data_IF_000136947963
#
_entry.id   IF_000136947963
#
_cell.length_a   1.000
_cell.length_b   1.000
_cell.length_c   1.000
_cell.angle_alpha   90.00
_cell.angle_beta   90.00
_cell.angle_gamma   90.00
#
_symmetry.space_group_name_H-M   'P 1'
#
loop_
_entity.id
_entity.type
_entity.pdbx_description
1 polymer ?
#
# COMPACT_ATOMS: atom_id res chain seq x y z
N UNK A 1 4.49 -29.69 20.21
CA UNK A 1 4.73 -29.15 19.05
C UNK A 1 3.93 -28.93 17.73
N UNK A 2 3.52 -27.64 16.72
CA UNK A 2 2.67 -27.43 16.01
C UNK A 2 2.66 -27.94 14.73
N UNK A 3 1.75 -29.29 13.68
CA UNK A 3 1.96 -29.81 12.90
C UNK A 3 1.19 -28.78 11.79
N UNK A 4 0.95 -28.05 11.96
CA UNK A 4 -0.10 -26.93 10.94
C UNK A 4 1.14 -25.86 10.58
N UNK A 5 1.93 -25.86 11.34
CA UNK A 5 3.07 -24.66 11.27
C UNK A 5 4.11 -25.33 10.07
N UNK A 6 4.13 -24.50 8.80
CA UNK A 6 4.82 -25.55 7.53
C UNK A 6 5.50 -24.04 7.27
N UNK A 7 6.46 -23.47 7.53
CA UNK A 7 7.14 -22.13 7.14
C UNK A 7 7.48 -22.47 5.49
N UNK A 8 6.66 -21.08 4.72
CA UNK A 8 6.98 -21.22 2.95
C UNK A 8 8.58 -20.99 2.61
N UNK A 9 9.12 -21.47 2.41
CA UNK A 9 11.09 -21.34 2.05
C UNK A 9 10.92 -19.96 1.04
N UNK A 10 12.10 -18.75 1.37
CA UNK A 10 11.78 -17.94 0.82
C UNK A 10 12.35 -17.20 -0.51
N UNK A 11 12.27 -16.13 -1.33
CA UNK A 11 12.67 -16.38 -2.48
C UNK A 11 14.28 -16.26 -2.83
N UNK A 12 14.46 -16.73 -4.17
CA UNK A 12 15.92 -16.68 -4.26
C UNK A 12 16.61 -15.41 -4.50
N UNK A 13 17.48 -15.10 -4.48
CA UNK A 13 18.39 -13.46 -4.21
C UNK A 13 18.44 -13.39 -5.99
N UNK A 14 18.40 -13.98 -6.92
CA UNK A 14 17.99 -13.59 -8.45
C UNK A 14 16.29 -13.79 -8.82
N UNK A 15 15.90 -14.40 -8.45
CA UNK A 15 14.29 -14.31 -8.65
C UNK A 15 13.95 -12.67 -8.00
N UNK A 16 14.40 -12.18 -7.01
CA UNK A 16 13.94 -11.11 -6.27
C UNK A 16 14.79 -9.65 -7.45
N UNK A 17 16.10 -9.88 -7.78
CA UNK A 17 16.73 -9.32 -8.70
C UNK A 17 15.87 -8.83 -10.33
N UNK A 18 15.68 -9.81 -10.59
CA UNK A 18 15.03 -9.96 -12.02
C UNK A 18 13.77 -9.42 -11.56
N UNK A 19 12.68 -9.91 -10.72
CA UNK A 19 11.46 -9.19 -10.16
C UNK A 19 11.93 -7.31 -10.19
N UNK A 20 13.37 -7.24 -9.23
CA UNK A 20 13.08 -5.55 -9.58
C UNK A 20 13.52 -4.64 -10.31
N UNK A 21 14.18 -5.39 -10.97
CA UNK A 21 14.69 -4.75 -12.62
C UNK A 21 12.95 -5.06 -13.44
N UNK A 22 12.12 -5.75 -13.83
CA UNK A 22 10.87 -5.59 -14.26
C UNK A 22 9.75 -5.03 -13.84
N UNK A 23 9.91 -4.80 -12.01
CA UNK A 23 8.87 -3.89 -12.08
C UNK A 23 9.04 -2.32 -12.22
N UNK A 24 10.41 -2.16 -13.03
CA UNK A 24 10.73 -0.30 -13.57
C UNK A 24 9.49 -0.14 -14.87
N UNK A 25 9.58 -1.37 -15.28
CA UNK A 25 8.91 -1.44 -17.03
C UNK A 25 7.70 -1.96 -16.75
N UNK A 26 7.41 -2.94 -15.92
CA UNK A 26 5.95 -4.01 -16.10
C UNK A 26 5.25 -3.25 -14.69
N UNK A 27 3.64 -3.23 -14.92
CA UNK A 27 3.00 -3.01 -13.75
C UNK A 27 3.06 -4.02 -13.06
N UNK A 28 2.99 -4.31 -11.26
CA UNK A 28 3.58 -4.69 -10.90
C UNK A 28 2.07 -6.21 -10.33
N UNK A 29 1.03 -5.58 -10.71
CA UNK A 29 -0.40 -6.75 -10.93
C UNK A 29 0.16 -7.99 -12.20
N UNK A 30 0.63 -7.51 -13.17
CA UNK A 30 0.94 -8.56 -14.37
C UNK A 30 1.77 -9.71 -13.98
N UNK A 31 3.42 -8.76 -12.89
CA UNK A 31 3.89 -9.93 -12.59
C UNK A 31 3.71 -11.06 -10.95
N UNK A 32 2.36 -10.54 -10.56
CA UNK A 32 2.26 -11.20 -9.29
C UNK A 32 1.62 -11.98 -9.88
N UNK A 33 0.79 -12.00 -11.54
CA UNK A 33 0.13 -13.04 -11.40
C UNK A 33 0.86 -14.10 -11.97
N UNK A 34 2.36 -13.25 -12.94
CA UNK A 34 3.28 -14.41 -13.66
C UNK A 34 3.73 -15.19 -12.98
N UNK A 35 4.71 -15.02 -12.47
CA UNK A 35 5.18 -15.17 -11.32
C UNK A 35 4.60 -15.81 -9.96
N UNK A 36 3.32 -16.14 -9.66
CA UNK A 36 2.36 -16.18 -8.51
C UNK A 36 2.93 -15.80 -7.29
N UNK A 37 3.25 -14.43 -6.52
CA UNK A 37 3.71 -14.09 -5.90
C UNK A 37 3.02 -12.52 -5.43
N UNK A 38 2.71 -12.60 -4.19
CA UNK A 38 1.68 -11.54 -3.61
C UNK A 38 2.28 -10.34 -3.74
N UNK A 39 1.17 -9.35 -4.38
CA UNK A 39 1.22 -8.14 -4.95
C UNK A 39 2.25 -7.30 -3.85
N UNK A 40 1.90 -7.50 -2.71
CA UNK A 40 2.55 -7.00 -0.90
C UNK A 40 3.77 -7.14 -1.42
N UNK A 41 4.24 -8.41 -1.23
CA UNK A 41 5.72 -8.87 -1.68
C UNK A 41 6.40 -8.00 -2.71
N UNK A 42 6.25 -8.23 -4.25
CA UNK A 42 7.17 -7.76 -4.94
C UNK A 42 6.97 -5.91 -4.43
N UNK A 43 6.38 -5.42 -3.68
CA UNK A 43 6.19 -4.10 -3.55
C UNK A 43 7.50 -4.03 -2.22
N UNK A 44 7.48 -4.85 -1.72
CA UNK A 44 8.45 -4.91 -0.42
C UNK A 44 10.00 -5.25 -0.94
N UNK A 45 9.81 -5.99 -2.07
CA UNK A 45 11.35 -6.47 -2.88
C UNK A 45 11.72 -5.09 -3.62
N UNK A 46 10.64 -5.04 -4.18
CA UNK A 46 11.42 -3.58 -4.89
C UNK A 46 11.78 -2.24 -4.32
N UNK A 47 11.38 -2.55 -2.83
CA UNK A 47 11.36 -1.29 -1.99
C UNK A 47 13.07 -1.42 -0.98
N UNK A 48 12.89 -2.89 -1.00
CA UNK A 48 14.17 -3.54 -0.68
C UNK A 48 15.31 -3.05 -1.50
N UNK A 49 15.22 -3.53 -2.52
CA UNK A 49 15.99 -3.42 -3.56
C UNK A 49 16.69 -2.22 -3.81
N UNK A 50 16.20 -1.01 -3.71
CA UNK A 50 15.83 0.19 -4.13
C UNK A 50 17.13 0.72 -3.07
N UNK A 51 16.48 0.57 -1.41
CA UNK A 51 17.15 0.57 -0.32
C UNK A 51 18.90 -0.35 -0.53
N UNK A 52 19.02 -1.08 -0.77
CA UNK A 52 20.14 -1.96 -1.29
C UNK A 52 21.40 -1.25 -2.14
N UNK A 53 20.72 -0.83 -3.41
CA UNK A 53 21.50 0.27 -4.35
C UNK A 53 21.75 1.33 -4.09
N UNK A 54 20.56 2.31 -2.55
CA UNK A 54 21.03 3.19 -2.17
C UNK A 54 22.03 2.73 -1.44
N UNK A 55 22.42 1.70 -0.41
CA UNK A 55 23.67 1.50 0.63
C UNK A 55 24.95 0.91 -0.42
N UNK A 56 24.35 0.71 -1.23
CA UNK A 56 25.73 0.51 -2.50
C UNK A 56 26.65 1.89 -2.36
N UNK A 57 25.58 2.80 -3.01
CA UNK A 57 25.73 4.50 -3.29
C UNK A 57 26.74 4.51 -2.49
N UNK A 58 26.14 4.68 -1.35
CA UNK A 58 26.74 5.46 0.23
C UNK A 58 28.34 4.74 0.82
N UNK A 59 28.23 3.75 0.17
CA UNK A 59 29.28 3.06 0.69
C UNK A 59 29.81 1.89 1.58
N UNK A 60 28.01 1.71 1.74
CA UNK A 60 27.73 0.98 3.29
C UNK A 60 28.44 -1.24 2.72
N UNK A 61 29.12 -1.62 3.35
CA UNK A 61 28.91 -3.06 3.09
C UNK A 61 27.82 -3.99 3.37
N UNK A 62 27.51 -4.15 2.04
CA UNK A 62 26.30 -5.35 2.36
C UNK A 62 26.95 -7.16 3.10
N UNK A 63 26.08 -7.58 3.86
CA UNK A 63 26.63 -8.89 4.72
C UNK A 63 26.34 -9.92 3.98
N UNK A 64 26.89 -10.31 2.39
CA UNK A 64 26.66 -10.80 1.61
C UNK A 64 26.88 -12.25 2.19
N UNK A 65 27.56 -13.00 2.99
CA UNK A 65 27.57 -14.22 3.32
C UNK A 65 26.93 -14.57 4.79
N UNK A 66 26.34 -13.28 5.38
CA UNK A 66 25.42 -13.98 6.33
C UNK A 66 24.07 -14.26 5.51
N UNK A 67 23.64 -13.46 4.07
CA UNK A 67 22.88 -13.95 3.58
C UNK A 67 22.20 -14.80 2.91
N UNK A 68 23.71 -15.21 2.21
CA UNK A 68 24.11 -16.98 1.75
C UNK A 68 23.41 -17.63 2.80
N UNK A 69 24.31 -17.87 4.06
CA UNK A 69 23.95 -18.72 4.82
C UNK A 69 22.32 -18.74 5.32
N UNK A 70 22.14 -17.82 5.56
CA UNK A 70 20.11 -17.73 6.02
C UNK A 70 19.52 -18.22 4.98
N UNK A 71 20.02 -18.47 3.70
CA UNK A 71 18.99 -18.99 2.71
C UNK A 71 19.51 -20.08 2.59
N UNK A 72 20.46 -21.07 2.87
CA UNK A 72 20.60 -21.94 3.07
C UNK A 72 20.05 -22.99 3.91
N UNK A 73 19.81 -21.76 5.02
CA UNK A 73 19.58 -22.40 6.17
C UNK A 73 17.35 -22.59 5.96
N UNK A 74 17.24 -21.93 5.31
CA UNK A 74 15.58 -21.40 5.15
C UNK A 74 15.16 -22.29 4.11
N UNK A 75 15.93 -22.99 3.42
CA UNK A 75 16.12 -24.19 2.47
C UNK A 75 15.37 -22.80 1.16
N UNK A 76 15.71 -22.43 0.63
CA UNK A 76 15.63 -21.46 -0.63
C UNK A 76 15.56 -22.84 -1.71
N UNK A 77 14.81 -23.08 -3.03
CA UNK A 77 15.15 -23.91 -4.03
C UNK A 77 15.93 -23.38 -4.94
N UNK A 78 17.11 -23.80 -5.55
CA UNK A 78 18.31 -23.74 -5.96
C UNK A 78 17.52 -23.23 -7.49
N UNK A 79 16.06 -24.19 -7.95
CA UNK A 79 15.59 -24.08 -8.95
C UNK A 79 14.55 -23.25 -8.88
N UNK A 80 14.62 -22.18 -9.68
CA UNK A 80 14.07 -20.83 -9.74
C UNK A 80 12.59 -20.84 -10.20
N UNK A 81 12.39 -21.80 -10.71
CA UNK A 81 11.36 -21.40 -11.96
C UNK A 81 9.78 -21.75 -11.08
N UNK A 82 9.64 -22.51 -9.86
CA UNK A 82 7.75 -22.22 -9.27
C UNK A 82 8.25 -21.83 -7.55
N UNK A 83 8.41 -20.36 -7.55
CA UNK A 83 8.14 -20.00 -6.10
C UNK A 83 6.71 -19.96 -6.24
N UNK A 84 5.67 -20.89 -6.20
CA UNK A 84 4.72 -20.70 -5.91
C UNK A 84 3.90 -20.02 -4.06
N UNK A 85 4.13 -19.31 -4.15
CA UNK A 85 2.54 -18.68 -3.18
C UNK A 85 1.90 -18.72 -3.52
N UNK A 86 0.96 -19.42 -2.71
CA UNK A 86 -0.44 -19.30 -2.75
C UNK A 86 -0.50 -18.11 -2.29
N UNK A 87 -1.20 -17.13 -3.56
CA UNK A 87 -2.15 -16.19 -3.53
C UNK A 87 -3.00 -16.35 -2.52
N UNK A 88 -2.43 -15.62 -1.38
CA UNK A 88 -3.84 -15.77 0.00
C UNK A 88 -5.09 -15.48 -0.91
N UNK A 89 -5.52 -16.43 -0.71
CA UNK A 89 -7.23 -16.30 -1.27
C UNK A 89 -7.94 -16.27 -0.29
N UNK A 90 -7.93 -14.59 0.16
CA UNK A 90 -8.70 -13.73 1.66
C UNK A 90 -9.56 -14.35 1.59
N UNK A 91 -10.31 -15.82 1.71
CA UNK A 91 -11.67 -16.69 1.88
C UNK A 91 -12.20 -15.09 2.80
N UNK A 92 -13.79 -14.20 2.65
CA UNK A 92 -14.13 -13.74 3.12
C UNK A 92 -14.66 -14.30 4.46
N UNK A 93 -14.78 -14.07 5.73
CA UNK A 93 -14.51 -14.51 7.21
C UNK A 93 -16.57 -14.74 6.64
N UNK A 94 -16.63 -15.83 6.64
CA UNK A 94 -18.20 -16.89 6.43
C UNK A 94 -18.55 -16.92 7.13
N UNK A 95 -20.01 -16.08 7.74
CA UNK A 95 -21.27 -16.04 9.16
C UNK A 95 -21.15 -17.60 8.76
N UNK A 96 -22.19 -17.92 10.08
CA UNK A 96 -23.08 -19.44 9.84
C UNK A 96 -23.36 -20.11 8.86
N UNK A 97 -23.32 -21.07 8.19
CA UNK A 97 -24.07 -21.32 6.78
C UNK A 97 -25.66 -21.42 6.93
N UNK A 98 -25.77 -21.09 5.56
CA UNK A 98 -27.38 -20.62 5.22
C UNK A 98 -27.98 -21.81 4.28
N UNK A 99 -28.98 -22.35 4.45
CA UNK A 99 -29.72 -23.24 3.29
C UNK A 99 -30.90 -22.79 2.88
N UNK A 100 -30.69 -22.71 1.41
CA UNK A 100 -31.88 -22.10 0.88
C UNK A 100 -32.63 -23.50 0.34
N UNK A 101 -34.30 -23.76 0.34
CA UNK A 101 -34.92 -24.68 -0.51
C UNK A 101 -34.94 -23.63 -1.75
N UNK A 102 -34.56 -24.54 -3.34
CA UNK A 102 -34.96 -24.13 -4.45
C UNK A 102 -35.97 -25.50 -5.21
N UNK A 103 -36.34 -24.79 -6.07
CA UNK A 103 -37.47 -25.75 -6.32
C UNK A 103 -36.46 -26.53 -7.71
N UNK A 104 -37.13 -27.99 -7.87
CA UNK A 104 -36.00 -28.88 -8.82
C UNK A 104 -37.05 -28.68 -9.96
N UNK A 105 -35.53 -28.03 -10.46
CA UNK A 105 -35.16 -27.55 -12.14
C UNK A 105 -34.76 -26.10 -12.05
N UNK A 106 -34.54 -25.88 -11.48
CA UNK A 106 -33.80 -24.26 -11.28
C UNK A 106 -32.23 -24.55 -10.90
N UNK A 107 -31.59 -24.01 -11.45
CA UNK A 107 -30.00 -23.64 -11.29
C UNK A 107 -29.59 -22.52 -10.62
N UNK A 108 -29.40 -22.21 -9.18
CA UNK A 108 -28.71 -21.28 -8.54
C UNK A 108 -27.14 -20.69 -9.29
N UNK A 109 -27.02 -19.34 -9.76
CA UNK A 109 -25.78 -19.18 -9.93
C UNK A 109 -24.78 -18.50 -8.96
N UNK A 110 -23.86 -18.77 -9.24
CA UNK A 110 -23.03 -17.87 -7.63
C UNK A 110 -23.31 -16.14 -7.14
N UNK A 111 -23.43 -15.45 -8.43
CA UNK A 111 -24.18 -13.87 -8.06
C UNK A 111 -25.97 -14.35 -7.47
N UNK A 112 -26.72 -14.79 -7.99
CA UNK A 112 -28.04 -15.49 -7.06
C UNK A 112 -27.70 -15.72 -5.41
N UNK A 113 -26.69 -16.81 -5.48
CA UNK A 113 -26.25 -16.91 -3.91
C UNK A 113 -25.48 -15.99 -3.17
N UNK A 114 -24.86 -15.12 -3.88
CA UNK A 114 -24.52 -13.76 -3.42
C UNK A 114 -25.34 -12.86 -2.77
N UNK A 115 -26.26 -13.00 -3.51
CA UNK A 115 -27.49 -11.91 -3.66
C UNK A 115 -28.42 -12.30 -2.16
N UNK A 116 -28.85 -13.66 -2.22
CA UNK A 116 -29.26 -14.53 -1.24
C UNK A 116 -28.42 -14.38 0.21
N UNK A 117 -27.21 -14.11 0.28
CA UNK A 117 -26.42 -14.49 1.34
C UNK A 117 -26.19 -13.01 1.86
N UNK A 118 -26.57 -11.63 1.19
CA UNK A 118 -26.57 -10.14 0.93
C UNK A 118 -24.93 -9.76 1.08
N UNK A 119 -24.38 -10.52 0.25
CA UNK A 119 -22.66 -10.07 -0.22
C UNK A 119 -22.86 -9.59 -1.64
N UNK A 120 -21.21 -9.01 -1.75
CA UNK A 120 -21.41 -8.89 -3.27
C UNK A 120 -20.36 -9.43 -3.98
N UNK A 121 -20.87 -9.86 -5.49
CA UNK A 121 -20.74 -10.76 -6.31
C UNK A 121 -18.67 -11.18 -6.13
N UNK A 122 -18.78 -12.79 -5.85
CA UNK A 122 -17.37 -13.09 -6.17
C UNK A 122 -16.41 -12.29 -6.98
N UNK A 123 -17.27 -12.37 -8.49
CA UNK A 123 -15.92 -11.69 -8.81
C UNK A 123 -15.93 -10.13 -9.25
N UNK A 124 -16.57 -9.33 -8.21
CA UNK A 124 -16.07 -8.06 -7.65
C UNK A 124 -15.08 -7.79 -6.22
N UNK A 125 -14.96 -9.03 -5.80
CA UNK A 125 -14.17 -8.89 -4.65
C UNK A 125 -12.75 -9.19 -4.87
N UNK A 126 -12.32 -10.13 -5.70
CA UNK A 126 -10.96 -10.53 -6.33
C UNK A 126 -10.43 -9.13 -6.50
N UNK A 127 -10.69 -8.15 -7.23
CA UNK A 127 -9.85 -7.18 -7.67
C UNK A 127 -9.87 -6.25 -6.85
N UNK A 128 -10.75 -6.54 -5.82
CA UNK A 128 -10.64 -4.98 -4.75
C UNK A 128 -10.23 -4.83 -3.82
N UNK A 129 -9.69 -6.06 -2.78
CA UNK A 129 -8.73 -7.04 -1.86
C UNK A 129 -7.77 -6.30 -2.11
N UNK A 130 -6.47 -6.06 -3.50
CA UNK A 130 -5.28 -5.94 -3.35
C UNK A 130 -5.31 -4.70 -3.30
N UNK A 131 -6.19 -3.53 -3.69
CA UNK A 131 -6.15 -2.23 -3.16
C UNK A 131 -6.21 -1.44 -2.01
N UNK A 132 -7.15 -2.30 -1.05
CA UNK A 132 -7.27 -1.93 0.48
C UNK A 132 -6.51 -2.16 1.88
N UNK A 133 -5.59 -3.15 0.97
CA UNK A 133 -4.40 -3.69 1.68
C UNK A 133 -3.01 -2.62 1.64
N UNK A 134 -3.01 -1.85 1.07
CA UNK A 134 -2.01 -0.87 0.22
C UNK A 134 -2.10 0.29 1.30
N UNK A 135 -3.50 0.29 2.06
CA UNK A 135 -3.41 1.46 3.12
C UNK A 135 -2.58 1.45 4.30
N UNK A 136 -1.42 0.48 4.55
CA UNK A 136 -1.07 0.42 5.78
C UNK A 136 0.54 0.55 5.80
N UNK A 137 0.95 1.88 6.12
CA UNK A 137 1.51 2.77 7.19
C UNK A 137 3.32 2.87 6.81
N UNK A 138 3.74 4.05 6.98
CA UNK A 138 5.23 4.35 6.88
C UNK A 138 5.80 4.65 5.09
N UNK A 139 5.17 5.91 5.22
CA UNK A 139 6.15 7.06 4.47
C UNK A 139 6.95 7.26 4.89
N UNK A 140 8.23 6.58 5.40
CA UNK A 140 9.49 6.53 5.88
C UNK A 140 10.59 6.89 4.36
N UNK A 141 9.85 8.10 3.56
CA UNK A 141 11.00 8.90 2.62
C UNK A 141 11.53 9.57 3.75
N UNK A 142 13.20 9.79 3.83
CA UNK A 142 13.43 10.83 3.61
C UNK A 142 13.60 12.08 2.84
N UNK A 143 12.13 13.30 3.16
CA UNK A 143 12.27 14.12 2.23
C UNK A 143 13.29 14.93 2.68
N UNK A 144 14.25 15.21 1.72
CA UNK A 144 15.37 16.14 1.16
C UNK A 144 14.77 17.43 1.24
N UNK A 145 14.58 17.76 1.74
CA UNK A 145 13.72 19.71 2.06
C UNK A 145 14.66 20.06 1.19
N UNK A 146 14.48 20.28 -0.12
CA UNK A 146 15.61 21.15 -0.90
C UNK A 146 15.18 22.62 -0.39
N UNK A 147 15.77 23.58 0.52
CA UNK A 147 15.79 24.87 0.90
C UNK A 147 15.55 25.78 0.01
N UNK A 148 14.07 26.05 -0.10
CA UNK A 148 13.64 27.37 -0.95
C UNK A 148 14.72 28.06 -0.79
N UNK A 149 14.83 29.34 -1.68
CA UNK A 149 15.43 30.48 -1.04
C UNK A 149 14.19 31.51 -0.15
N UNK A 150 15.29 31.50 1.09
CA UNK A 150 13.96 32.30 1.62
C UNK A 150 13.88 34.04 1.16
N UNK A 151 12.65 33.68 1.22
CA UNK A 151 12.19 35.06 1.12
C UNK A 151 11.98 36.12 2.24
N UNK A 152 11.68 36.92 2.47
CA UNK A 152 11.82 37.74 4.18
C UNK A 152 10.16 37.97 4.49
N UNK A 153 10.04 36.30 4.28
CA UNK A 153 8.50 36.45 5.07
C UNK A 153 8.33 34.97 6.03
N UNK A 154 9.39 34.22 5.97
CA UNK A 154 9.69 33.10 7.09
C UNK A 154 9.79 33.45 8.25
N UNK A 155 8.17 33.98 9.12
CA UNK A 155 8.19 33.90 10.30
C UNK A 155 8.30 32.22 10.96
N UNK A 156 8.85 31.90 11.62
CA UNK A 156 8.70 30.37 12.25
C UNK A 156 7.29 30.11 12.46
N UNK A 157 6.73 29.00 11.57
CA UNK A 157 5.12 28.47 11.94
C UNK A 157 5.12 27.83 12.92
N UNK A 158 5.67 27.98 14.22
CA UNK A 158 4.98 27.44 15.59
C UNK A 158 3.46 27.36 16.12
N UNK A 159 3.07 29.11 15.68
CA UNK A 159 1.72 29.21 15.73
C UNK A 159 0.97 29.68 15.35
N UNK A 160 0.66 28.91 13.82
CA UNK A 160 0.15 29.28 12.61
C UNK A 160 -1.07 28.83 12.77
N UNK A 161 -2.13 29.09 13.65
CA UNK A 161 -3.39 28.32 13.80
C UNK A 161 -4.68 29.18 12.84
N UNK A 162 -5.12 27.89 12.09
CA UNK A 162 -5.76 28.27 10.80
C UNK A 162 -7.57 27.56 10.97
N UNK A 163 -8.55 27.80 11.07
CA UNK A 163 -9.91 27.42 11.11
C UNK A 163 -10.92 27.29 9.70
N UNK A 164 -11.00 26.00 9.67
CA UNK A 164 -11.92 25.96 8.34
C UNK A 164 -12.97 25.46 8.30
N UNK A 165 -13.96 25.98 8.43
CA UNK A 165 -15.72 26.24 8.65
C UNK A 165 -16.10 24.59 7.67
N UNK A 166 -16.46 23.30 8.30
CA UNK A 166 -16.97 21.91 7.40
C UNK A 166 -18.41 22.16 7.63
N UNK A 167 -18.83 23.58 8.07
CA UNK A 167 -20.25 23.28 7.97
C UNK A 167 -21.08 22.48 6.57
N UNK A 168 -22.30 22.44 5.74
CA UNK A 168 -22.57 21.54 5.40
C UNK A 168 -22.94 21.94 3.74
N UNK A 169 -21.89 22.82 3.26
CA UNK A 169 -21.92 23.33 1.81
C UNK A 169 -20.81 22.62 1.41
N UNK A 170 -20.50 22.56 0.37
CA UNK A 170 -19.67 21.97 -1.08
C UNK A 170 -17.94 22.28 -0.72
N UNK A 171 -17.37 21.40 -1.38
CA UNK A 171 -16.11 21.83 -0.49
C UNK A 171 -15.26 23.06 -1.27
N UNK A 172 -16.00 24.08 -2.37
CA UNK A 172 -15.55 24.48 -3.12
C UNK A 172 -15.71 25.94 -2.13
N UNK A 173 -16.71 26.26 -1.42
CA UNK A 173 -17.07 27.51 -0.51
C UNK A 173 -16.36 27.49 0.64
N UNK A 174 -15.62 26.32 0.69
CA UNK A 174 -15.13 26.27 2.70
C UNK A 174 -13.88 27.76 2.92
N UNK A 175 -14.79 28.82 3.69
CA UNK A 175 -14.11 29.99 3.78
C UNK A 175 -12.57 29.39 5.07
N UNK A 176 -11.47 29.88 4.89
CA UNK A 176 -10.44 29.87 5.92
C UNK A 176 -9.87 30.90 6.10
N UNK A 177 -10.12 30.82 7.66
CA UNK A 177 -9.62 31.94 8.28
C UNK A 177 -8.27 31.78 9.11
N UNK A 178 -7.35 32.33 8.74
CA UNK A 178 -5.72 32.46 9.47
C UNK A 178 -5.58 33.31 10.88
N UNK A 179 -5.14 33.00 12.23
CA UNK A 179 -4.97 33.88 12.90
C UNK A 179 -3.52 34.45 12.66
N UNK A 180 -3.05 35.66 12.64
CA UNK A 180 -1.81 36.09 12.86
C UNK A 180 -1.58 36.10 14.31
N UNK A 181 -0.22 36.68 14.48
CA UNK A 181 0.35 36.83 15.96
C UNK A 181 -0.06 37.88 16.82
N UNK A 182 -0.82 38.58 16.15
CA UNK A 182 -1.85 39.73 17.31
C UNK A 182 -2.90 39.32 17.82
N UNK A 183 -3.32 37.69 17.32
CA UNK A 183 -4.38 37.20 17.66
C UNK A 183 -6.00 37.74 16.92
N UNK A 184 -5.66 38.46 15.70
CA UNK A 184 -6.24 39.05 14.73
C UNK A 184 -7.04 37.51 13.87
N UNK A 185 -7.81 37.60 13.33
CA UNK A 185 -8.52 36.09 12.74
C UNK A 185 -8.57 37.32 11.09
N UNK A 186 -7.76 36.94 10.07
CA UNK A 186 -7.73 37.41 8.69
C UNK A 186 -8.39 36.37 7.99
N UNK A 187 -8.47 36.47 6.91
CA UNK A 187 -9.25 35.17 5.47
C UNK A 187 -7.60 35.18 5.02
N UNK A 188 -7.65 33.77 4.56
CA UNK A 188 -6.61 33.28 3.95
C UNK A 188 -6.18 33.87 2.55
N UNK A 189 -5.09 34.32 2.17
CA UNK A 189 -4.59 34.44 1.08
C UNK A 189 -5.01 33.17 -0.11
N UNK A 190 -5.48 33.58 -1.42
CA UNK A 190 -5.53 32.11 -2.53
C UNK A 190 -4.40 31.53 -2.25
N UNK A 191 -3.04 31.85 -2.36
CA UNK A 191 -2.16 30.77 -2.18
C UNK A 191 -2.32 30.04 -1.10
N UNK A 192 -2.43 30.20 0.10
CA UNK A 192 -2.61 29.50 1.86
C UNK A 192 -3.87 28.99 1.71
N UNK A 193 -5.10 28.99 1.16
CA UNK A 193 -5.96 28.19 1.04
C UNK A 193 -5.49 27.06 -0.09
N UNK A 194 -4.91 27.33 -1.34
CA UNK A 194 -4.38 25.78 -2.22
C UNK A 194 -3.50 25.46 -1.69
N UNK A 195 -2.88 25.88 -1.22
CA UNK A 195 -1.86 24.91 -0.34
C UNK A 195 -2.13 23.92 0.86
N UNK A 196 -3.54 24.44 1.39
CA UNK A 196 -4.46 23.42 2.60
C UNK A 196 -5.12 22.78 1.61
N UNK A 197 -5.77 22.95 0.91
CA UNK A 197 -6.53 22.07 -0.02
C UNK A 197 -5.59 20.84 -0.75
N UNK A 198 -4.18 20.92 -1.15
CA UNK A 198 -3.19 19.99 -1.45
C UNK A 198 -3.04 18.88 -0.01
N UNK A 199 -2.75 19.55 1.00
CA UNK A 199 -2.71 18.74 2.07
C UNK A 199 -3.73 17.97 2.54
N UNK A 200 -5.05 18.26 2.67
CA UNK A 200 -6.22 17.37 2.61
C UNK A 200 -6.92 16.14 1.48
N UNK A 201 -5.82 16.26 0.53
CA UNK A 201 -5.86 15.49 -0.86
C UNK A 201 -5.03 14.63 -0.68
N UNK A 202 -4.10 14.72 0.33
CA UNK A 202 -2.67 13.68 0.43
C UNK A 202 -2.97 12.53 1.63
N UNK A 203 -4.48 13.07 2.70
CA UNK A 203 -5.14 12.02 3.33
C UNK A 203 -6.39 11.42 2.66
#
# INVERSE_FOLDING_TARGET
MNPAFRPVPPLSEAIKDTLAVKAESTPLRRLAIEHKVSLQRLEAISKLKAREHQMLKEGKPLQMKYATGMAQMLGVPENSESSVEAVVENVPSVKSPRFAIIPEGSHMTPEEAAKILGRPAPSKTIPSLSSTQAKSSSKDEPVVLQKAPETPQDKPSRWAFSFTDFGRHTPDNTSVLVRETDGALRGATREEARERRRRYQRY
#
